data_IF_904455227598
#
_entry.id   IF_904455227598
#
_cell.length_a   1.000
_cell.length_b   1.000
_cell.length_c   1.000
_cell.angle_alpha   90.00
_cell.angle_beta   90.00
_cell.angle_gamma   90.00
#
_symmetry.space_group_name_H-M   'P 1'
#
loop_
_entity.id
_entity.type
_entity.pdbx_description
1 polymer ?
#
# COMPACT_ATOMS: atom_id res chain seq x y z
N UNK A 1 -10.01 -4.06 6.07
CA UNK A 1 -8.54 -4.57 5.35
C UNK A 1 -7.47 -4.93 6.22
N UNK A 2 -6.82 -5.40 5.73
CA UNK A 2 -5.46 -5.66 6.75
C UNK A 2 -4.37 -5.13 6.36
N UNK A 3 -3.78 -5.03 7.84
CA UNK A 3 -2.66 -3.72 7.67
C UNK A 3 -1.58 -4.04 6.96
N UNK A 4 -0.71 -3.16 6.40
CA UNK A 4 0.70 -3.77 5.05
C UNK A 4 1.64 -4.56 6.31
N UNK A 5 2.18 -5.81 5.68
CA UNK A 5 3.05 -6.17 5.82
C UNK A 5 4.24 -5.76 5.83
N UNK A 6 5.77 -5.81 6.64
CA UNK A 6 6.74 -5.31 6.08
C UNK A 6 7.39 -5.66 4.56
N UNK A 7 6.92 -6.36 4.04
CA UNK A 7 7.40 -6.76 2.48
C UNK A 7 6.88 -5.82 1.48
N UNK A 8 5.80 -5.82 2.15
CA UNK A 8 4.73 -4.90 1.14
C UNK A 8 5.20 -3.72 1.17
N UNK A 9 5.22 -2.68 2.33
CA UNK A 9 6.33 -1.61 2.72
C UNK A 9 7.31 -1.53 1.77
N UNK A 10 8.58 -2.43 2.15
CA UNK A 10 9.42 -2.52 1.43
C UNK A 10 9.59 -2.30 0.00
N UNK A 11 8.60 -3.29 -1.00
CA UNK A 11 8.47 -3.60 -1.95
C UNK A 11 7.92 -1.99 -2.82
N UNK A 12 6.90 -1.27 -2.38
CA UNK A 12 6.24 -0.61 -2.77
C UNK A 12 7.52 0.96 -2.62
N UNK A 13 8.05 0.96 -1.23
CA UNK A 13 9.49 1.78 -1.11
C UNK A 13 10.45 1.80 -2.42
N UNK A 14 10.90 0.51 -3.00
CA UNK A 14 11.22 -0.22 -3.99
C UNK A 14 11.13 0.55 -5.20
N UNK A 15 9.88 0.04 -5.58
CA UNK A 15 9.36 0.40 -6.76
C UNK A 15 9.37 2.01 -6.78
N UNK A 16 8.55 2.92 -5.60
CA UNK A 16 8.49 4.21 -5.30
C UNK A 16 10.43 4.89 -5.50
N UNK A 17 10.87 4.61 -5.10
CA UNK A 17 12.33 4.75 -5.12
C UNK A 17 12.64 5.13 -6.72
N UNK A 18 12.26 4.34 -7.55
CA UNK A 18 12.61 3.89 -8.62
C UNK A 18 11.92 4.87 -9.96
N UNK A 19 10.70 4.38 -9.70
CA UNK A 19 10.23 4.71 -10.29
C UNK A 19 8.89 6.35 -10.05
N UNK A 20 8.60 6.43 -9.20
CA UNK A 20 8.29 7.41 -8.51
C UNK A 20 6.53 7.37 -9.01
N UNK A 21 6.00 8.63 -9.67
CA UNK A 21 4.45 7.94 -10.03
C UNK A 21 4.53 8.29 -11.10
N UNK A 22 5.46 7.82 -11.57
CA UNK A 22 5.44 7.60 -13.33
C UNK A 22 5.01 6.37 -13.45
N UNK A 23 4.71 5.78 -14.91
CA UNK A 23 4.36 4.57 -15.79
C UNK A 23 5.33 4.09 -15.58
N UNK A 24 5.60 2.49 -15.41
CA UNK A 24 6.41 1.71 -15.10
C UNK A 24 5.95 -0.07 -15.77
N UNK A 25 7.00 -0.79 -16.27
CA UNK A 25 6.49 -1.88 -17.05
C UNK A 25 6.66 -2.83 -15.75
N UNK A 26 5.72 -4.35 -16.03
CA UNK A 26 6.43 -5.38 -15.24
C UNK A 26 7.75 -5.68 -15.20
N UNK A 27 8.02 -6.02 -16.33
CA UNK A 27 9.51 -6.65 -16.65
C UNK A 27 10.68 -5.29 -15.79
N UNK A 28 10.60 -4.11 -15.97
CA UNK A 28 11.53 -3.22 -14.95
C UNK A 28 11.13 -3.10 -13.62
N UNK A 29 9.68 -3.43 -13.35
CA UNK A 29 9.43 -3.74 -11.76
C UNK A 29 9.95 -5.02 -11.27
N UNK A 30 9.99 -6.18 -11.84
CA UNK A 30 10.79 -7.55 -11.59
C UNK A 30 12.22 -7.28 -11.65
N UNK A 31 12.73 -6.32 -12.52
CA UNK A 31 14.85 -6.37 -12.27
C UNK A 31 15.13 -5.59 -11.05
N UNK A 32 13.85 -4.62 -10.63
CA UNK A 32 14.36 -2.95 -9.43
C UNK A 32 14.25 -4.25 -8.54
N UNK A 33 13.01 -5.36 -8.55
CA UNK A 33 13.58 -6.34 -7.34
C UNK A 33 13.88 -7.34 -7.16
N UNK A 34 14.44 -7.98 -8.20
CA UNK A 34 15.51 -9.25 -8.42
C UNK A 34 16.56 -9.20 -7.72
N UNK A 35 17.08 -8.40 -6.92
CA UNK A 35 18.44 -8.17 -5.88
C UNK A 35 18.18 -9.04 -5.02
N UNK A 36 16.95 -8.80 -3.96
CA UNK A 36 16.13 -8.80 -3.14
C UNK A 36 15.01 -9.83 -3.30
N UNK A 37 13.89 -10.06 -3.87
CA UNK A 37 12.91 -11.04 -3.98
C UNK A 37 13.57 -11.74 -5.53
N UNK A 38 12.56 -13.09 -5.39
CA UNK A 38 12.58 -14.24 -6.06
C UNK A 38 11.28 -13.35 -7.18
N UNK A 39 11.41 -13.79 -9.10
CA UNK A 39 10.46 -13.52 -9.51
C UNK A 39 9.01 -13.62 -9.26
N UNK A 40 9.26 -15.02 -8.62
CA UNK A 40 7.39 -15.44 -8.06
C UNK A 40 6.99 -14.68 -6.89
N UNK A 41 7.88 -14.11 -6.04
CA UNK A 41 7.89 -13.02 -4.72
C UNK A 41 7.22 -12.03 -5.10
N UNK A 42 8.19 -11.45 -5.99
CA UNK A 42 7.22 -9.87 -6.98
C UNK A 42 6.36 -9.61 -7.87
N UNK A 43 6.35 -10.95 -8.35
CA UNK A 43 5.00 -11.29 -9.09
C UNK A 43 3.61 -11.10 -7.95
N UNK A 44 3.71 -11.90 -6.91
CA UNK A 44 2.63 -11.97 -6.12
C UNK A 44 2.22 -10.86 -5.23
N UNK A 45 3.40 -10.12 -5.09
CA UNK A 45 3.74 -8.98 -4.20
C UNK A 45 2.88 -7.67 -5.16
N UNK A 46 3.12 -7.67 -6.48
CA UNK A 46 2.57 -6.83 -7.69
C UNK A 46 1.26 -6.75 -7.84
N UNK A 47 0.82 -8.47 -7.85
CA UNK A 47 -0.50 -8.76 -8.09
C UNK A 47 -1.32 -8.00 -6.55
N UNK A 48 -0.83 -8.19 -5.42
CA UNK A 48 -1.40 -8.31 -4.18
C UNK A 48 -1.67 -6.46 -3.99
N UNK A 49 -0.50 -5.52 -4.33
CA UNK A 49 -0.53 -4.62 -4.14
C UNK A 49 -1.65 -3.99 -5.18
N UNK A 50 -1.58 -4.12 -6.48
CA UNK A 50 -2.73 -3.99 -7.37
C UNK A 50 -4.30 -4.13 -6.69
N UNK A 51 -4.19 -5.28 -5.69
CA UNK A 51 -5.92 -5.68 -5.46
C UNK A 51 -5.83 -4.83 -4.35
N UNK A 52 -5.31 -4.26 -3.88
CA UNK A 52 -5.58 -3.28 -2.55
C UNK A 52 -5.22 -1.70 -3.49
N UNK A 53 -5.09 -1.86 -4.08
CA UNK A 53 -5.11 -0.35 -4.88
C UNK A 53 -3.94 0.39 -4.25
N UNK A 54 -2.58 -0.03 -4.01
CA UNK A 54 -1.03 0.49 -4.04
C UNK A 54 -0.82 0.77 -4.89
N UNK A 55 -1.04 -0.01 -6.01
CA UNK A 55 -0.40 -0.21 -7.55
C UNK A 55 -1.55 0.05 -8.16
N UNK A 56 -1.99 0.91 -9.48
CA UNK A 56 -2.69 0.78 -10.64
C UNK A 56 -2.02 0.06 -11.17
N UNK A 57 -2.75 -0.84 -12.14
CA UNK A 57 -2.71 -1.39 -13.52
C UNK A 57 -3.43 -0.26 -14.55
N UNK A 58 -2.46 0.56 -15.41
CA UNK A 58 -3.01 1.42 -16.53
C UNK A 58 -3.00 0.64 -17.55
N UNK A 59 -2.48 -0.06 -18.09
CA UNK A 59 -2.72 -0.94 -19.27
C UNK A 59 -1.54 -2.57 -19.42
N UNK A 60 -2.02 -3.48 -19.98
CA UNK A 60 -1.22 -4.67 -20.02
C UNK A 60 -0.30 -4.51 -19.57
N UNK A 61 0.32 -5.08 -18.39
CA UNK A 61 2.13 -5.23 -18.04
C UNK A 61 2.47 -3.76 -17.88
N UNK A 62 1.42 -2.23 -17.79
CA UNK A 62 2.13 -1.42 -17.78
C UNK A 62 1.52 -0.68 -16.14
N UNK A 63 2.05 -0.48 -15.34
CA UNK A 63 1.49 -0.14 -13.73
C UNK A 63 2.01 1.31 -13.22
N UNK A 64 1.39 1.76 -12.45
CA UNK A 64 1.39 3.06 -11.76
C UNK A 64 1.57 2.78 -10.19
N UNK A 65 2.41 3.61 -9.03
CA UNK A 65 2.25 4.13 -7.87
C UNK A 65 1.01 4.79 -7.34
N UNK A 66 0.26 4.32 -6.91
CA UNK A 66 -0.95 5.33 -5.90
C UNK A 66 0.39 5.56 -4.62
N UNK A 67 -0.31 7.10 -4.44
CA UNK A 67 0.31 7.77 -3.11
C UNK A 67 -0.03 7.54 -2.13
N UNK A 68 1.25 6.96 -1.28
CA UNK A 68 1.10 5.92 -0.03
C UNK A 68 0.05 6.87 1.28
N UNK A 69 0.54 8.44 1.05
CA UNK A 69 -0.20 8.59 2.11
C UNK A 69 -1.85 8.76 1.93
N UNK A 70 -2.10 8.76 0.86
CA UNK A 70 -3.68 8.91 0.52
C UNK A 70 -4.32 7.29 0.73
N UNK A 71 -3.13 6.25 0.56
CA UNK A 71 -3.70 4.31 0.54
C UNK A 71 -3.76 4.41 2.46
N UNK A 72 -2.35 5.07 2.97
CA UNK A 72 -2.66 5.01 4.56
C UNK A 72 -3.77 5.73 4.54
N UNK A 73 -4.06 7.02 5.08
CA UNK A 73 -5.36 7.57 5.24
C UNK A 73 -7.06 7.11 4.89
N UNK A 74 -6.63 6.22 3.91
CA UNK A 74 -7.88 5.47 3.86
C UNK A 74 -8.07 4.51 4.19
N UNK A 75 -7.27 3.12 4.61
CA UNK A 75 -6.89 2.24 5.68
C UNK A 75 -7.11 2.58 6.79
N UNK A 76 -6.64 3.52 7.45
CA UNK A 76 -6.62 4.04 8.81
C UNK A 76 -8.14 4.84 8.79
N UNK A 77 -8.58 5.35 8.17
CA UNK A 77 -10.05 6.02 8.20
C UNK A 77 -11.16 5.16 9.50
N UNK A 78 -11.18 3.63 8.83
CA UNK A 78 -12.53 3.24 9.65
C UNK A 78 -12.32 3.34 11.14
N UNK A 79 -10.65 2.54 11.43
CA UNK A 79 -10.21 2.23 12.93
C UNK A 79 -10.23 3.95 13.68
N UNK A 80 -9.14 5.16 12.87
CA UNK A 80 -9.44 6.01 13.40
C UNK A 80 -10.92 6.85 13.49
N UNK A 81 -11.81 6.48 12.97
CA UNK A 81 -13.39 6.89 13.25
C UNK A 81 -13.61 6.15 14.52
N UNK A 82 -13.21 4.55 14.10
CA UNK A 82 -14.13 3.73 15.42
C UNK A 82 -13.65 4.08 17.13
N UNK A 83 -12.04 4.67 16.68
CA UNK A 83 -11.22 4.82 18.05
C UNK A 83 -12.02 6.54 18.35
N UNK A 84 -12.35 7.64 17.58
CA UNK A 84 -13.14 8.46 17.80
C UNK A 84 -14.35 8.10 18.91
N UNK A 85 -14.91 7.75 18.64
CA UNK A 85 -16.32 7.61 19.18
C UNK A 85 -16.01 6.69 20.54
N UNK A 86 -15.01 5.72 20.65
CA UNK A 86 -14.85 5.08 21.93
C UNK A 86 -14.41 6.28 23.14
N UNK A 87 -13.33 7.24 22.26
CA UNK A 87 -12.84 8.46 23.37
C UNK A 87 -13.80 9.38 23.79
N UNK A 88 -14.77 9.67 22.66
CA UNK A 88 -16.17 10.59 23.14
C UNK A 88 -16.93 9.68 24.65
N UNK A 89 -17.21 8.57 24.40
CA UNK A 89 -18.12 7.89 25.21
C UNK A 89 -17.34 7.30 26.67
N UNK A 90 -15.60 7.71 26.47
CA UNK A 90 -14.85 7.75 27.63
C UNK A 90 -15.41 8.86 28.04
N UNK A 91 -14.99 9.59 27.35
CA UNK A 91 -15.48 11.40 28.28
C UNK A 91 -16.94 11.04 28.72
N UNK A 92 -17.54 11.24 28.21
CA UNK A 92 -19.23 11.61 29.06
C UNK A 92 -19.07 10.86 30.01
N UNK A 93 -18.58 9.38 30.27
CA UNK A 93 -18.64 8.66 31.19
C UNK A 93 -17.28 9.31 32.38
N UNK A 94 -16.94 10.42 32.02
CA UNK A 94 -15.95 10.76 33.69
C UNK A 94 -17.05 11.69 34.33
N UNK A 95 -17.95 12.74 33.32
CA UNK A 95 -18.49 14.02 33.74
C UNK A 95 -19.63 13.73 34.10
N UNK A 96 -20.82 12.45 34.45
CA UNK A 96 -21.24 11.97 34.79
C UNK A 96 -21.04 11.41 36.66
#
# INVERSE_FOLDING_TARGET
MRWLKKREVVIYFLLYRKFQYNDFNLGEALDTLSPYFSKKVSLNSIKYLTKIGLINKIRPLEYKLSNFEDYIYLISYPYLKRRARIHQMHLHRKTQ
#
